data_IF_292916500470
#
_entry.id   IF_292916500470
#
_cell.length_a   1.000
_cell.length_b   1.000
_cell.length_c   1.000
_cell.angle_alpha   90.00
_cell.angle_beta   90.00
_cell.angle_gamma   90.00
#
_symmetry.space_group_name_H-M   'P 1'
#
loop_
_entity.id
_entity.type
_entity.pdbx_description
1 polymer ?
#
# COMPACT_ATOMS: atom_id res chain seq x y z
N UNK A 1 4.82 15.89 15.42
CA UNK A 1 5.40 15.64 14.48
C UNK A 1 5.35 15.73 12.79
N UNK A 2 6.16 16.77 12.25
CA UNK A 2 6.35 17.06 10.62
C UNK A 2 6.30 16.02 10.01
N UNK A 3 5.41 15.20 9.44
CA UNK A 3 5.47 13.78 8.94
C UNK A 3 5.41 15.14 7.46
N UNK A 4 6.44 14.78 6.39
CA UNK A 4 6.22 15.06 5.62
C UNK A 4 5.51 14.43 3.90
N UNK A 5 5.00 13.13 4.91
CA UNK A 5 4.23 12.28 3.57
C UNK A 5 3.38 12.05 4.13
N UNK A 6 1.97 11.90 3.38
CA UNK A 6 0.43 11.64 3.94
C UNK A 6 0.40 10.26 3.15
N UNK A 7 -0.21 8.93 4.33
CA UNK A 7 -0.85 7.77 3.83
C UNK A 7 -2.10 7.51 3.35
N UNK A 8 -2.60 7.32 2.08
CA UNK A 8 -4.06 7.03 2.00
C UNK A 8 -3.67 4.90 2.21
N UNK A 9 -4.70 4.91 2.86
CA UNK A 9 -4.75 3.17 2.89
C UNK A 9 -5.98 2.60 3.15
N UNK A 10 -6.26 1.23 2.36
CA UNK A 10 -7.30 0.46 2.48
C UNK A 10 -6.69 -0.52 3.24
N UNK A 11 -6.80 -1.02 4.67
CA UNK A 11 -5.97 -1.61 5.69
C UNK A 11 -6.68 -3.03 4.97
N UNK A 12 -7.44 -3.51 4.33
CA UNK A 12 -8.06 -4.84 4.51
C UNK A 12 -8.84 -4.53 3.40
N UNK A 13 -8.76 -5.15 2.10
CA UNK A 13 -9.07 -4.99 0.71
C UNK A 13 -9.20 -6.48 0.55
N UNK A 14 -11.10 -6.79 0.06
CA UNK A 14 -11.41 -8.34 0.05
C UNK A 14 -11.87 -8.91 1.46
N UNK A 15 -12.15 -8.34 2.32
CA UNK A 15 -11.95 -8.16 3.62
C UNK A 15 -13.36 -9.63 3.63
N UNK A 16 -14.68 -9.53 2.88
CA UNK A 16 -14.98 -10.24 2.94
C UNK A 16 -14.69 -12.21 2.25
N UNK A 17 -13.53 -12.19 1.66
CA UNK A 17 -12.92 -13.54 1.15
C UNK A 17 -12.24 -14.20 2.55
N UNK A 18 -12.25 -13.66 3.80
CA UNK A 18 -11.24 -13.83 4.87
C UNK A 18 -11.90 -15.60 5.46
N UNK A 19 -13.06 -15.23 5.54
CA UNK A 19 -14.01 -16.53 5.51
C UNK A 19 -13.98 -17.94 4.80
N UNK A 20 -13.59 -17.77 3.37
CA UNK A 20 -13.74 -18.19 2.42
C UNK A 20 -12.11 -18.60 2.03
N UNK A 21 -11.67 -18.30 2.68
CA UNK A 21 -9.92 -18.44 2.69
C UNK A 21 -8.90 -18.55 0.95
N UNK A 22 -9.82 -17.09 0.62
CA UNK A 22 -9.60 -16.42 -1.04
C UNK A 22 -8.85 -15.32 -0.63
N UNK A 23 -7.40 -15.02 -0.93
CA UNK A 23 -6.65 -14.29 -0.96
C UNK A 23 -7.29 -12.88 -0.56
N UNK A 24 -6.56 -11.76 0.53
CA UNK A 24 -7.27 -10.69 0.68
C UNK A 24 -5.72 -9.82 0.11
N UNK A 25 -5.58 -8.60 0.99
CA UNK A 25 -4.40 -7.52 0.49
C UNK A 25 -4.95 -6.25 1.66
N UNK A 26 -3.99 -5.44 1.14
CA UNK A 26 -3.50 -3.74 1.96
C UNK A 26 -3.39 -3.41 0.73
N UNK A 27 -3.89 -2.50 0.73
CA UNK A 27 -3.66 -1.51 -0.26
C UNK A 27 -3.10 -0.28 0.25
N UNK A 28 -1.90 0.58 -0.33
CA UNK A 28 -1.30 1.85 0.24
C UNK A 28 -1.26 2.59 -0.84
N UNK A 29 -0.78 3.82 -0.55
CA UNK A 29 -0.42 5.15 -1.20
C UNK A 29 0.05 6.17 -0.76
N UNK A 30 1.44 6.75 -1.02
CA UNK A 30 1.99 7.58 -0.72
C UNK A 30 2.29 8.89 -1.03
N UNK A 31 1.48 10.13 -0.29
CA UNK A 31 1.48 11.15 -1.33
C UNK A 31 2.43 12.56 -0.78
N UNK A 32 2.55 13.47 -1.03
CA UNK A 32 3.68 14.74 -0.35
C UNK A 32 2.36 15.02 0.73
N UNK A 33 2.90 15.44 1.93
CA UNK A 33 1.74 16.11 2.47
C UNK A 33 1.91 17.69 2.09
N UNK A 34 0.72 18.26 2.24
CA UNK A 34 0.06 19.55 1.69
C UNK A 34 0.26 19.95 3.26
N UNK A 35 0.11 21.61 2.98
CA UNK A 35 0.22 22.68 4.21
C UNK A 35 -1.36 22.80 4.56
N UNK A 36 -2.03 22.30 3.92
CA UNK A 36 -3.70 22.14 3.81
C UNK A 36 -3.97 20.97 4.15
N UNK A 37 -4.44 20.09 5.57
CA UNK A 37 -4.73 18.51 5.39
C UNK A 37 -5.45 17.75 4.67
N UNK A 38 -6.98 19.29 4.25
CA UNK A 38 -7.95 18.50 3.95
C UNK A 38 -7.98 18.86 2.61
N UNK A 39 -7.16 19.34 1.94
CA UNK A 39 -6.64 19.04 0.81
C UNK A 39 -5.89 17.94 0.21
N UNK A 40 -4.69 17.24 1.33
CA UNK A 40 -3.56 16.80 1.18
C UNK A 40 -4.03 14.91 0.38
N UNK A 41 -5.36 15.02 0.85
CA UNK A 41 -5.81 13.36 0.84
C UNK A 41 -6.31 13.80 -1.08
N UNK A 42 -7.00 14.88 -1.32
CA UNK A 42 -7.84 15.04 -2.64
C UNK A 42 -7.01 15.30 -3.57
N UNK A 43 -5.94 14.87 -3.81
CA UNK A 43 -4.77 15.23 -5.27
C UNK A 43 -5.12 14.60 -6.13
N UNK A 44 -4.65 14.73 -7.00
CA UNK A 44 -4.64 13.79 -8.43
C UNK A 44 -3.71 12.46 -7.86
N UNK A 45 -4.23 11.01 -8.24
CA UNK A 45 -3.10 10.21 -8.08
C UNK A 45 -1.96 10.10 -9.33
N UNK A 46 -1.62 11.57 -10.40
CA UNK A 46 -0.68 10.91 -10.95
C UNK A 46 0.27 11.62 -9.96
N UNK A 47 -0.31 12.57 -8.40
CA UNK A 47 0.73 12.94 -7.84
C UNK A 47 1.26 12.39 -6.86
N UNK A 48 1.09 10.89 -6.40
CA UNK A 48 1.56 10.08 -5.84
C UNK A 48 3.09 9.33 -5.69
N UNK A 49 3.61 9.68 -4.70
CA UNK A 49 5.33 9.53 -4.43
C UNK A 49 5.65 8.37 -4.71
N UNK A 50 4.21 7.18 -4.49
CA UNK A 50 5.03 5.31 -4.72
C UNK A 50 3.49 4.87 -4.44
N UNK A 51 3.16 3.56 -4.50
CA UNK A 51 2.02 3.15 -4.38
C UNK A 51 2.37 1.58 -4.27
N UNK A 52 1.54 1.04 -3.76
CA UNK A 52 1.58 -0.48 -3.62
C UNK A 52 0.47 -0.92 -2.54
N UNK A 53 0.51 -2.67 -2.39
CA UNK A 53 -0.42 -3.67 -2.01
C UNK A 53 0.29 -4.49 -1.23
N UNK A 54 -0.16 -5.02 -0.19
CA UNK A 54 0.26 -6.74 0.25
C UNK A 54 -0.83 -7.51 -0.26
N UNK A 55 -0.44 -8.87 -0.42
CA UNK A 55 -1.09 -10.35 -1.12
C UNK A 55 -0.71 -11.01 0.11
N UNK A 56 -1.88 -11.05 0.50
CA UNK A 56 -2.10 -12.13 2.12
C UNK A 56 -2.60 -13.20 1.27
N UNK A 57 -1.79 -14.34 0.41
CA UNK A 57 -2.29 -15.34 -0.32
C UNK A 57 -1.43 -16.54 0.37
N UNK A 58 -1.32 -17.52 -1.09
CA UNK A 58 -0.38 -18.66 -0.43
C UNK A 58 1.36 -18.00 -0.24
N UNK A 59 1.13 -17.82 -0.44
CA UNK A 59 2.67 -16.73 0.64
C UNK A 59 2.64 -15.09 0.60
N UNK A 60 3.01 -14.39 1.39
CA UNK A 60 3.05 -12.83 1.66
C UNK A 60 3.80 -12.34 0.58
N UNK A 61 3.07 -11.47 -0.41
CA UNK A 61 4.32 -10.69 -1.13
C UNK A 61 3.84 -9.24 -0.96
N UNK A 62 4.74 -8.46 -1.51
CA UNK A 62 4.37 -7.06 -1.65
C UNK A 62 4.70 -6.35 -2.97
N UNK A 63 3.81 -5.91 -3.91
CA UNK A 63 3.85 -5.04 -5.12
C UNK A 63 3.90 -3.91 -4.98
N UNK A 64 5.26 -3.08 -5.54
CA UNK A 64 5.27 -1.67 -4.88
C UNK A 64 6.31 -1.03 -6.36
N UNK A 65 5.55 0.63 -6.38
CA UNK A 65 6.10 1.32 -7.36
C UNK A 65 6.80 2.61 -6.49
N UNK A 66 7.97 3.27 -7.25
CA UNK A 66 8.03 4.97 -7.07
C UNK A 66 8.14 5.56 -7.97
N UNK A 67 7.07 4.89 -9.10
CA UNK A 67 7.28 5.66 -10.01
C UNK A 67 8.17 5.46 -11.30
N UNK A 68 8.88 4.35 -11.44
CA UNK A 68 9.86 3.63 -12.00
C UNK A 68 10.01 2.22 -11.73
N UNK A 69 9.18 1.74 -12.84
CA UNK A 69 8.30 0.27 -12.61
C UNK A 69 8.11 0.04 -11.37
N UNK A 70 8.07 -1.04 -11.36
CA UNK A 70 7.06 -2.23 -10.33
C UNK A 70 7.98 -3.07 -9.83
N UNK A 71 8.16 -3.71 -8.60
CA UNK A 71 8.71 -4.62 -8.28
C UNK A 71 7.84 -5.38 -6.97
N UNK A 72 8.23 -6.41 -6.99
CA UNK A 72 7.84 -7.78 -6.41
C UNK A 72 8.33 -7.94 -5.32
N UNK A 73 8.28 -8.34 -4.04
CA UNK A 73 9.08 -8.73 -2.88
C UNK A 73 7.82 -10.02 -2.41
N UNK A 74 8.55 -11.35 -1.95
CA UNK A 74 7.94 -12.02 -1.85
C UNK A 74 8.47 -12.81 -0.26
N UNK A 75 7.70 -12.77 0.40
CA UNK A 75 8.18 -13.02 2.08
C UNK A 75 8.88 -13.95 2.15
N UNK A 76 9.74 -14.64 3.09
CA UNK A 76 10.40 -15.72 3.66
C UNK A 76 10.14 -15.72 4.94
N UNK A 77 9.30 -16.22 5.63
CA UNK A 77 8.97 -17.25 7.17
C UNK A 77 10.26 -17.89 7.45
N UNK A 78 10.74 -18.65 7.05
CA UNK A 78 12.23 -18.46 7.26
C UNK A 78 13.29 -18.07 7.81
N UNK A 79 13.35 -16.68 7.07
CA UNK A 79 14.42 -15.61 7.05
C UNK A 79 14.03 -13.97 7.80
N UNK A 80 12.61 -14.31 7.99
CA UNK A 80 12.08 -12.98 8.23
C UNK A 80 11.73 -11.62 7.38
N UNK A 81 12.41 -11.81 6.42
CA UNK A 81 12.19 -11.05 4.76
C UNK A 81 12.04 -11.77 3.65
#
# INVERSE_FOLDING_TARGET
ANSAVAVAIDPLDGSSNIDTNVSIGTIFGLLPKLEDEKTTFNQPGRNQLAAGFFIYGPQLALAVTLGTGTRIFVFSSRLGA
#
